data_IF_783894080495
#
_entry.id   IF_783894080495
#
_cell.length_a   1.000
_cell.length_b   1.000
_cell.length_c   1.000
_cell.angle_alpha   90.00
_cell.angle_beta   90.00
_cell.angle_gamma   90.00
#
_symmetry.space_group_name_H-M   'P 1'
#
loop_
_entity.id
_entity.type
_entity.pdbx_description
1 polymer ?
#
# COMPACT_ATOMS: atom_id res chain seq x y z
N UNK A 1 -68.67 18.48 -41.04
CA UNK A 1 -68.10 17.79 -40.77
C UNK A 1 -67.04 17.72 -39.31
N UNK A 2 -66.90 16.94 -38.56
CA UNK A 2 -66.46 17.19 -37.16
C UNK A 2 -65.08 16.88 -37.28
N UNK A 3 -64.48 17.85 -36.33
CA UNK A 3 -62.57 17.16 -35.92
C UNK A 3 -62.30 18.26 -34.56
N UNK A 4 -62.13 16.77 -33.31
CA UNK A 4 -62.18 16.65 -32.67
C UNK A 4 -60.77 17.63 -32.25
N UNK A 5 -60.38 17.19 -30.83
CA UNK A 5 -58.83 17.08 -30.33
C UNK A 5 -57.89 18.32 -30.25
N UNK A 6 -57.11 18.80 -29.79
CA UNK A 6 -56.29 17.84 -28.88
C UNK A 6 -56.29 19.19 -27.36
N UNK A 7 -56.27 18.88 -26.14
CA UNK A 7 -55.69 19.49 -25.10
C UNK A 7 -54.93 19.33 -24.21
N UNK A 8 -53.88 20.33 -24.16
CA UNK A 8 -52.32 20.50 -24.16
C UNK A 8 -52.27 20.34 -22.43
N UNK A 9 -52.38 19.01 -21.88
CA UNK A 9 -51.81 18.91 -20.12
C UNK A 9 -50.40 18.71 -20.51
N UNK A 10 -49.38 18.77 -19.70
CA UNK A 10 -48.68 19.23 -18.81
C UNK A 10 -47.56 18.05 -18.74
N UNK A 11 -46.45 18.75 -18.43
CA UNK A 11 -45.21 17.84 -17.50
C UNK A 11 -44.05 18.83 -17.26
N UNK A 12 -44.08 19.46 -16.32
CA UNK A 12 -42.83 20.45 -15.75
C UNK A 12 -42.50 19.20 -14.90
N UNK A 13 -41.13 18.46 -15.54
CA UNK A 13 -40.09 17.51 -14.86
C UNK A 13 -39.67 18.56 -13.95
N UNK A 14 -39.40 17.73 -12.69
CA UNK A 14 -39.04 17.84 -11.22
C UNK A 14 -37.65 17.76 -11.84
N UNK A 15 -36.24 18.55 -12.00
CA UNK A 15 -34.81 18.11 -11.67
C UNK A 15 -34.78 18.65 -9.84
N UNK A 16 -34.77 17.53 -9.65
CA UNK A 16 -34.67 16.95 -8.08
C UNK A 16 -32.72 16.45 -7.94
N UNK A 17 -32.19 17.29 -7.58
CA UNK A 17 -30.89 17.33 -7.19
C UNK A 17 -29.73 15.75 -6.66
N UNK A 18 -29.03 15.03 -7.80
CA UNK A 18 -28.01 14.68 -7.14
C UNK A 18 -27.04 15.47 -6.74
N UNK A 19 -27.06 16.11 -5.80
CA UNK A 19 -25.38 17.25 -4.94
C UNK A 19 -24.55 15.48 -4.51
N UNK A 20 -23.89 15.07 -5.34
CA UNK A 20 -23.22 13.35 -4.59
C UNK A 20 -22.12 14.29 -3.91
N UNK A 21 -22.80 13.26 -2.79
CA UNK A 21 -21.74 12.62 -1.68
C UNK A 21 -20.72 12.22 -2.22
N UNK A 22 -19.01 12.86 -2.53
CA UNK A 22 -18.24 12.58 -3.14
C UNK A 22 -17.27 12.03 -2.21
N UNK A 23 -17.09 10.76 -1.46
CA UNK A 23 -16.46 10.29 -0.51
C UNK A 23 -14.88 10.74 -0.80
N UNK A 24 -14.62 11.84 0.22
CA UNK A 24 -13.44 12.44 0.64
C UNK A 24 -12.54 10.79 1.16
N UNK A 25 -12.27 9.85 0.12
CA UNK A 25 -11.13 8.99 0.38
C UNK A 25 -9.67 9.43 0.95
N UNK A 26 -9.39 9.40 1.91
CA UNK A 26 -8.36 10.63 2.68
C UNK A 26 -7.52 9.44 1.92
N UNK A 27 -6.18 10.53 1.51
CA UNK A 27 -5.27 9.37 0.23
C UNK A 27 -4.45 8.64 1.54
N UNK A 28 -4.21 7.14 1.61
CA UNK A 28 -4.10 6.63 2.10
C UNK A 28 -2.53 6.70 2.53
N UNK A 29 -1.87 7.45 3.87
CA UNK A 29 -0.73 8.59 4.10
C UNK A 29 0.90 7.65 3.70
N UNK A 30 0.91 7.77 2.42
CA UNK A 30 2.28 8.18 1.94
C UNK A 30 3.37 7.78 2.54
N UNK A 31 3.86 6.65 2.77
CA UNK A 31 5.22 6.47 3.31
C UNK A 31 6.53 7.62 2.61
N UNK A 32 7.03 8.12 3.87
CA UNK A 32 7.82 8.79 3.44
C UNK A 32 8.94 8.53 4.07
N UNK A 33 10.50 8.33 3.51
CA UNK A 33 11.48 8.40 3.58
C UNK A 33 12.34 9.56 3.53
N UNK A 34 13.27 9.41 4.85
CA UNK A 34 13.96 10.59 4.45
C UNK A 34 15.73 10.00 4.19
N UNK A 35 15.94 9.86 3.57
CA UNK A 35 17.57 9.78 3.12
C UNK A 35 18.63 10.84 2.57
N UNK A 36 20.10 10.96 3.23
CA UNK A 36 21.09 11.75 3.32
C UNK A 36 21.65 11.10 2.32
N UNK A 37 21.91 12.02 1.08
CA UNK A 37 22.39 11.77 -0.37
C UNK A 37 23.41 12.46 -0.66
N UNK A 38 24.46 12.01 -1.72
CA UNK A 38 25.19 13.45 -1.96
C UNK A 38 25.62 13.14 -3.46
N UNK A 39 25.74 14.35 -3.91
CA UNK A 39 25.78 14.56 -5.39
C UNK A 39 27.04 15.13 -5.79
N UNK A 40 27.60 14.71 -6.52
CA UNK A 40 28.91 14.82 -7.36
C UNK A 40 28.58 15.15 -8.83
N UNK A 41 29.42 16.21 -9.31
CA UNK A 41 29.10 16.32 -10.73
C UNK A 41 30.62 16.86 -11.69
N UNK A 42 31.06 16.54 -12.07
CA UNK A 42 32.53 16.56 -12.49
C UNK A 42 32.46 17.40 -13.95
N UNK A 43 33.47 18.67 -13.80
CA UNK A 43 33.75 19.82 -14.44
C UNK A 43 34.67 19.36 -15.47
N UNK A 44 33.87 19.33 -16.73
CA UNK A 44 35.47 19.50 -17.80
C UNK A 44 35.85 20.96 -18.14
N UNK A 45 36.83 21.31 -18.48
CA UNK A 45 37.14 22.55 -19.12
C UNK A 45 36.16 22.82 -20.15
N UNK A 46 35.78 22.46 -21.44
CA UNK A 46 35.00 22.71 -22.59
C UNK A 46 33.08 22.58 -22.13
N UNK A 47 33.10 22.62 -20.43
CA UNK A 47 31.45 22.16 -20.31
C UNK A 47 30.60 23.04 -20.11
N UNK A 48 31.62 24.37 -19.10
CA UNK A 48 31.24 25.62 -18.38
C UNK A 48 30.01 26.04 -18.70
N UNK A 49 30.01 25.82 -19.90
CA UNK A 49 28.76 27.64 -20.63
C UNK A 49 27.46 26.58 -20.82
N UNK A 50 27.30 25.13 -21.14
CA UNK A 50 26.10 24.55 -21.27
C UNK A 50 25.69 23.90 -20.10
N UNK A 51 25.97 23.82 -18.50
CA UNK A 51 25.18 22.93 -18.28
C UNK A 51 25.66 23.66 -16.55
N UNK A 52 24.97 23.89 -16.05
CA UNK A 52 24.83 24.15 -14.59
C UNK A 52 25.15 23.06 -13.33
N UNK A 53 26.52 23.08 -13.42
CA UNK A 53 27.12 22.08 -11.89
C UNK A 53 26.65 22.09 -11.14
N UNK A 54 25.82 22.85 -10.61
CA UNK A 54 24.99 22.60 -9.23
C UNK A 54 23.88 21.93 -9.43
N UNK A 55 22.97 22.32 -10.56
CA UNK A 55 21.99 21.59 -10.75
C UNK A 55 22.19 20.17 -11.11
N UNK A 56 23.23 19.53 -11.89
CA UNK A 56 23.50 18.33 -12.31
C UNK A 56 23.88 17.76 -10.91
N UNK A 57 24.70 18.41 -9.84
CA UNK A 57 24.84 17.61 -8.48
C UNK A 57 23.70 17.58 -7.86
N UNK A 58 22.88 18.21 -7.69
CA UNK A 58 21.40 18.08 -7.31
C UNK A 58 20.26 17.16 -7.98
N UNK A 59 20.75 16.80 -8.86
CA UNK A 59 19.88 15.60 -9.87
C UNK A 59 20.77 14.27 -9.37
N UNK A 60 21.99 14.20 -9.70
CA UNK A 60 22.72 13.10 -9.15
C UNK A 60 22.27 12.50 -7.72
N UNK A 61 22.26 13.93 -6.29
CA UNK A 61 22.13 13.72 -5.44
C UNK A 61 20.63 12.73 -4.85
N UNK A 62 19.93 13.73 -5.79
CA UNK A 62 18.24 13.12 -5.95
C UNK A 62 18.43 11.32 -6.43
N UNK A 63 19.01 11.05 -7.48
CA UNK A 63 19.11 9.80 -7.88
C UNK A 63 19.62 8.63 -6.60
N UNK A 64 20.86 9.25 -6.33
CA UNK A 64 21.12 8.66 -5.23
C UNK A 64 20.00 8.43 -3.96
N UNK A 65 19.62 9.24 -3.66
CA UNK A 65 18.56 9.19 -2.57
C UNK A 65 17.66 8.11 -2.81
N UNK A 66 16.96 7.86 -4.02
CA UNK A 66 16.20 7.28 -4.79
C UNK A 66 16.55 6.08 -4.51
N UNK A 67 17.62 5.89 -5.78
CA UNK A 67 18.20 4.36 -5.88
C UNK A 67 18.30 3.56 -4.62
N UNK A 68 18.96 4.34 -3.32
CA UNK A 68 19.00 3.65 -2.32
C UNK A 68 17.91 3.13 -1.34
N UNK A 69 17.22 4.03 -1.81
CA UNK A 69 15.47 3.44 -1.19
C UNK A 69 15.14 2.20 -2.04
N UNK A 70 15.06 2.35 -3.12
CA UNK A 70 15.07 1.35 -3.98
C UNK A 70 15.68 -0.19 -3.93
N UNK A 71 16.69 -0.17 -3.65
CA UNK A 71 17.35 -0.82 -3.50
C UNK A 71 17.38 -1.49 -1.86
N UNK A 72 16.69 -0.53 -1.36
CA UNK A 72 16.49 -1.38 0.17
C UNK A 72 15.34 -1.96 0.35
N UNK A 73 14.36 -1.38 -0.26
CA UNK A 73 12.81 -2.17 -1.20
C UNK A 73 12.92 -3.60 -1.66
N UNK A 74 13.86 -3.61 -2.41
CA UNK A 74 14.35 -4.69 -3.37
C UNK A 74 15.08 -6.34 -2.01
N UNK A 75 15.72 -5.27 -1.69
CA UNK A 75 16.20 -6.04 -0.29
C UNK A 75 15.48 -6.77 0.79
N UNK A 76 14.27 -5.72 1.25
CA UNK A 76 13.17 -6.51 1.93
C UNK A 76 12.35 -6.72 1.09
N UNK A 77 11.82 -7.16 0.29
CA UNK A 77 11.03 -8.13 -0.83
C UNK A 77 11.70 -9.33 -1.50
N UNK A 78 13.00 -9.25 -1.29
CA UNK A 78 13.92 -10.84 -1.46
C UNK A 78 13.10 -11.51 -0.64
N UNK A 79 12.81 -12.97 -0.72
CA UNK A 79 12.19 -14.06 -0.40
C UNK A 79 13.67 -14.14 0.97
N UNK A 80 13.11 -14.29 1.87
CA UNK A 80 13.90 -14.53 3.06
C UNK A 80 14.57 -15.83 2.78
N UNK A 81 15.32 -16.51 1.89
CA UNK A 81 15.57 -17.63 1.60
C UNK A 81 16.74 -17.83 2.80
N UNK A 82 16.70 -18.25 3.81
CA UNK A 82 17.47 -18.69 4.97
C UNK A 82 16.97 -20.06 5.16
N UNK A 83 17.78 -20.72 4.33
CA UNK A 83 17.35 -22.41 4.52
C UNK A 83 17.58 -23.26 4.87
N UNK A 84 16.38 -23.44 5.91
CA UNK A 84 15.76 -24.08 7.22
C UNK A 84 17.08 -25.08 7.53
N UNK A 85 17.76 -25.19 7.88
CA UNK A 85 19.14 -25.79 7.99
C UNK A 85 19.36 -26.86 9.06
N UNK A 86 17.91 -26.88 9.57
CA UNK A 86 17.87 -28.06 10.60
C UNK A 86 16.92 -29.39 9.64
N UNK A 87 17.53 -29.65 8.84
CA UNK A 87 17.08 -31.14 8.02
C UNK A 87 18.29 -32.01 7.23
N UNK A 88 19.59 -32.11 8.22
CA UNK A 88 20.15 -32.49 8.27
C UNK A 88 20.77 -33.42 9.79
N UNK A 89 19.51 -33.75 9.94
CA UNK A 89 19.73 -35.02 11.04
C UNK A 89 20.75 -36.71 10.35
N UNK A 90 22.20 -36.15 10.58
CA UNK A 90 22.93 -36.93 10.25
C UNK A 90 24.36 -36.97 11.09
N UNK A 91 24.88 -38.09 11.58
CA UNK A 91 25.23 -38.40 12.76
C UNK A 91 27.00 -37.97 12.39
N UNK A 92 27.65 -37.27 13.23
CA UNK A 92 28.69 -37.49 14.36
C UNK A 92 29.57 -37.79 13.34
N UNK A 93 30.58 -37.36 12.87
CA UNK A 93 32.30 -38.30 12.32
C UNK A 93 32.79 -36.95 12.76
N UNK A 94 33.41 -37.13 14.10
CA UNK A 94 34.61 -36.30 14.22
C UNK A 94 35.92 -36.86 13.45
N UNK A 95 36.09 -35.24 12.74
CA UNK A 95 38.21 -35.09 13.02
C UNK A 95 38.35 -33.27 12.51
N UNK A 96 38.68 -32.92 14.11
CA UNK A 96 39.30 -31.36 13.44
C UNK A 96 40.22 -31.36 12.78
N UNK A 97 39.89 -30.50 12.09
CA UNK A 97 41.21 -29.21 11.58
C UNK A 97 40.94 -27.68 10.95
N UNK A 98 41.10 -26.99 11.55
CA UNK A 98 41.10 -25.68 10.82
C UNK A 98 40.12 -24.76 10.59
N UNK A 99 39.78 -24.19 12.14
CA UNK A 99 39.11 -22.73 12.41
C UNK A 99 39.99 -21.17 12.04
N UNK A 100 40.38 -20.99 11.15
CA UNK A 100 40.95 -19.75 10.89
C UNK A 100 39.83 -19.35 9.42
N UNK A 101 39.22 -18.34 10.05
CA UNK A 101 38.59 -17.67 8.76
C UNK A 101 37.22 -16.87 9.14
N UNK A 102 36.91 -16.89 10.32
CA UNK A 102 35.91 -15.93 11.00
C UNK A 102 36.50 -14.46 10.13
N UNK A 103 36.06 -14.04 8.95
CA UNK A 103 36.23 -12.36 8.78
C UNK A 103 35.08 -12.33 7.59
N UNK A 104 34.25 -13.02 7.88
CA UNK A 104 32.61 -13.04 6.80
C UNK A 104 32.63 -11.12 7.11
N UNK A 105 33.21 -10.28 6.38
CA UNK A 105 32.54 -8.98 6.82
C UNK A 105 31.61 -8.62 5.51
N UNK A 106 30.34 -8.33 6.17
CA UNK A 106 29.18 -7.96 5.52
C UNK A 106 30.34 -6.87 4.65
N UNK A 107 29.82 -7.44 3.23
CA UNK A 107 30.52 -6.69 1.78
C UNK A 107 29.23 -6.13 1.51
N UNK A 108 29.17 -4.94 2.30
CA UNK A 108 28.06 -4.06 1.78
C UNK A 108 28.83 -3.62 0.28
N UNK A 109 28.20 -4.58 -0.50
CA UNK A 109 28.57 -5.00 -2.01
C UNK A 109 28.08 -3.56 -2.87
N UNK A 110 28.85 -2.50 -3.29
CA UNK A 110 28.46 -1.67 -3.76
C UNK A 110 27.17 -2.68 -4.86
N UNK A 111 26.54 -1.90 -5.39
CA UNK A 111 25.35 -2.60 -6.20
C UNK A 111 25.74 -2.56 -7.93
N UNK A 112 25.87 -3.64 -8.24
CA UNK A 112 26.31 -4.11 -8.85
C UNK A 112 26.21 -3.17 -10.27
N UNK A 113 26.87 -3.11 -11.58
CA UNK A 113 26.49 -2.27 -12.38
C UNK A 113 25.36 -2.20 -13.87
N UNK A 114 24.72 -3.66 -13.80
CA UNK A 114 23.86 -4.20 -13.93
C UNK A 114 22.23 -3.82 -13.13
N UNK A 115 22.78 -3.88 -11.73
CA UNK A 115 21.10 -3.61 -10.43
C UNK A 115 20.85 -2.04 -11.00
N UNK A 116 22.03 -1.00 -11.28
CA UNK A 116 22.28 0.21 -11.40
C UNK A 116 21.41 0.57 -12.56
N UNK A 117 22.00 -0.26 -13.72
CA UNK A 117 20.72 0.14 -14.97
C UNK A 117 19.71 -0.39 -15.16
N UNK A 118 19.47 -1.48 -14.32
CA UNK A 118 18.17 -2.11 -14.08
C UNK A 118 17.25 -1.21 -13.33
N UNK A 119 17.49 -0.74 -12.38
CA UNK A 119 17.08 0.09 -11.74
C UNK A 119 16.46 1.56 -12.32
N UNK A 120 17.85 2.11 -13.25
CA UNK A 120 17.38 3.42 -14.20
C UNK A 120 16.51 3.42 -15.08
N UNK A 121 16.23 1.80 -16.08
CA UNK A 121 15.26 1.73 -16.37
C UNK A 121 13.94 1.17 -16.21
N UNK A 122 13.37 0.56 -14.86
CA UNK A 122 12.54 1.25 -13.87
C UNK A 122 11.96 2.20 -13.61
N UNK A 123 13.22 3.38 -12.91
CA UNK A 123 12.35 4.93 -12.68
C UNK A 123 12.10 5.61 -13.47
N UNK A 124 13.30 5.17 -14.62
CA UNK A 124 13.04 6.57 -15.75
C UNK A 124 13.74 7.76 -15.46
N UNK A 125 14.22 8.36 -16.11
CA UNK A 125 15.25 9.40 -16.52
C UNK A 125 14.47 10.67 -15.49
N UNK A 126 12.92 10.89 -15.06
CA UNK A 126 12.60 12.13 -14.70
C UNK A 126 12.22 11.30 -12.83
N UNK A 127 13.01 12.06 -11.97
CA UNK A 127 13.17 11.51 -10.50
C UNK A 127 12.17 12.16 -9.70
N UNK A 128 11.79 13.48 -10.58
CA UNK A 128 10.31 14.26 -9.99
C UNK A 128 9.26 13.47 -9.13
N UNK A 129 8.50 12.88 -9.56
CA UNK A 129 7.49 11.62 -8.84
C UNK A 129 7.93 10.88 -8.26
N UNK A 130 8.86 10.49 -7.61
CA UNK A 130 9.06 9.57 -6.56
C UNK A 130 9.87 10.33 -5.28
N UNK A 131 10.32 12.07 -5.59
CA UNK A 131 10.20 12.38 -4.39
C UNK A 131 9.36 13.71 -4.39
N UNK A 132 9.04 14.07 -2.78
CA UNK A 132 8.38 15.33 -2.42
C UNK A 132 8.98 16.31 -2.39
N UNK A 133 10.00 16.22 -2.10
CA UNK A 133 10.92 17.39 -1.51
C UNK A 133 12.33 16.69 -1.57
N UNK A 134 12.98 18.51 -1.57
CA UNK A 134 14.97 18.16 -0.88
C UNK A 134 14.76 19.21 -0.31
N UNK A 135 15.91 18.84 0.87
CA UNK A 135 16.86 20.07 1.54
C UNK A 135 18.28 20.39 1.14
N UNK A 136 19.03 20.79 1.01
CA UNK A 136 20.26 21.46 0.92
C UNK A 136 20.39 21.38 1.91
N UNK A 137 21.93 20.08 2.96
CA UNK A 137 22.04 19.90 4.00
C UNK A 137 23.84 21.01 3.75
N UNK A 138 24.28 20.62 2.92
CA UNK A 138 25.73 21.32 2.70
C UNK A 138 25.98 21.23 1.27
N UNK A 139 26.38 22.59 0.88
CA UNK A 139 27.03 23.23 -0.26
C UNK A 139 28.30 23.02 -0.62
N UNK A 140 29.23 22.54 -0.74
CA UNK A 140 30.65 22.35 -1.01
C UNK A 140 31.35 23.61 -2.11
N UNK A 141 30.26 23.70 -3.21
CA UNK A 141 30.50 24.73 -4.55
C UNK A 141 31.56 23.54 -5.19
N UNK A 142 32.63 24.16 -6.14
CA UNK A 142 33.23 23.27 -6.71
C UNK A 142 34.84 23.12 -6.17
N UNK A 143 35.35 22.08 -6.02
CA UNK A 143 36.44 20.98 -5.48
C UNK A 143 37.46 20.92 -6.06
N UNK A 144 38.45 20.60 -6.34
CA UNK A 144 39.27 19.99 -6.88
C UNK A 144 39.36 18.25 -7.08
N UNK A 145 39.26 17.92 -7.59
CA UNK A 145 38.79 16.37 -8.06
C UNK A 145 40.20 15.67 -7.23
N UNK A 146 39.83 14.93 -6.06
CA UNK A 146 40.74 14.16 -5.04
C UNK A 146 40.92 13.08 -6.05
N UNK A 147 40.71 12.42 -6.86
CA UNK A 147 40.58 11.25 -7.36
C UNK A 147 41.26 11.07 -8.63
N UNK A 148 42.13 11.08 -9.68
CA UNK A 148 42.55 11.29 -11.00
C UNK A 148 41.97 9.57 -12.08
N UNK A 149 40.57 9.24 -12.09
CA UNK A 149 40.03 8.34 -12.53
C UNK A 149 39.03 8.75 -13.85
N UNK A 150 38.94 10.19 -14.16
CA UNK A 150 38.24 10.63 -14.66
C UNK A 150 39.13 11.57 -15.73
N UNK A 151 39.97 11.47 -16.88
CA UNK A 151 40.51 12.58 -17.81
C UNK A 151 40.09 13.21 -18.12
N UNK A 152 40.05 14.48 -18.08
CA UNK A 152 39.57 16.09 -18.67
C UNK A 152 38.67 16.56 -17.44
N UNK A 153 38.46 15.57 -16.01
CA UNK A 153 37.95 16.57 -15.22
C UNK A 153 38.94 17.10 -14.11
N UNK A 154 38.69 18.82 -13.83
CA UNK A 154 39.68 19.12 -13.15
C UNK A 154 39.03 19.56 -11.57
N UNK A 155 37.72 20.22 -11.76
CA UNK A 155 36.90 20.62 -10.38
C UNK A 155 35.95 19.49 -10.31
N UNK A 156 34.94 19.08 -9.28
CA UNK A 156 33.54 18.94 -8.90
C UNK A 156 32.77 19.33 -8.23
N UNK A 157 31.80 19.54 -8.88
CA UNK A 157 30.76 20.28 -7.57
C UNK A 157 29.79 18.76 -6.85
N UNK A 158 29.55 19.57 -5.41
CA UNK A 158 29.81 18.61 -4.19
C UNK A 158 28.88 19.19 -3.89
N UNK A 159 27.41 18.61 -3.17
CA UNK A 159 26.22 18.84 -2.57
C UNK A 159 26.03 17.44 -1.77
N UNK A 160 25.11 17.65 -0.66
CA UNK A 160 24.65 16.92 0.27
C UNK A 160 23.40 17.43 0.43
N UNK A 161 22.29 16.73 0.12
CA UNK A 161 21.05 16.65 0.12
C UNK A 161 20.02 15.76 1.54
N UNK A 162 19.53 15.98 2.06
CA UNK A 162 18.05 15.26 2.56
C UNK A 162 16.92 15.20 1.46
N UNK A 163 16.99 13.91 0.96
CA UNK A 163 16.05 13.62 -0.04
C UNK A 163 15.20 13.09 0.66
N UNK A 164 13.66 13.59 0.56
CA UNK A 164 12.24 13.41 0.81
C UNK A 164 11.60 12.17 -0.24
N UNK A 165 11.70 11.20 0.19
CA UNK A 165 11.44 9.85 -0.89
C UNK A 165 9.97 9.43 -0.62
N UNK A 166 9.25 8.81 -1.82
CA UNK A 166 8.21 8.37 -1.27
C UNK A 166 8.05 7.12 -1.97
N UNK A 167 7.90 6.24 -0.59
CA UNK A 167 8.47 4.63 -0.78
C UNK A 167 7.69 4.01 -1.91
N UNK A 168 6.11 4.52 -1.30
CA UNK A 168 4.70 3.54 -2.23
C UNK A 168 5.24 3.68 -3.40
N UNK A 169 5.21 5.28 -4.08
CA UNK A 169 5.74 5.15 -5.76
C UNK A 169 7.17 4.15 -5.85
N UNK A 170 7.85 4.75 -5.67
CA UNK A 170 9.14 3.51 -5.99
C UNK A 170 8.42 2.43 -5.85
N UNK A 171 8.32 1.74 -4.57
CA UNK A 171 7.90 0.04 -4.82
C UNK A 171 7.18 -0.11 -6.00
N UNK A 172 5.40 0.79 -6.24
CA UNK A 172 4.86 0.79 -7.39
C UNK A 172 5.59 0.62 -9.21
N UNK A 173 6.69 1.22 -8.91
CA UNK A 173 7.36 1.55 -10.16
C UNK A 173 8.33 0.11 -10.59
N UNK A 174 8.87 -0.67 -9.32
CA UNK A 174 9.75 -1.34 -9.21
C UNK A 174 8.99 -2.38 -9.72
N UNK A 175 7.35 -2.96 -9.02
CA UNK A 175 6.94 -3.85 -9.54
C UNK A 175 6.20 -4.11 -11.05
N UNK A 176 5.94 -2.71 -11.19
CA UNK A 176 5.46 -2.35 -12.78
C UNK A 176 6.95 -2.95 -13.20
N UNK A 177 7.79 -2.61 -13.41
CA UNK A 177 9.36 -3.72 -13.99
C UNK A 177 9.84 -4.52 -13.56
N UNK A 178 9.02 -5.34 -12.84
CA UNK A 178 8.78 -6.54 -12.58
C UNK A 178 10.68 -6.68 -11.73
N UNK A 179 10.52 -6.03 -11.04
CA UNK A 179 12.43 -6.06 -10.09
C UNK A 179 12.10 -6.49 -8.86
N UNK A 180 10.98 -6.41 -8.20
CA UNK A 180 10.27 -6.80 -7.22
C UNK A 180 9.35 -7.37 -7.50
N UNK A 181 8.71 -8.72 -6.85
CA UNK A 181 7.16 -9.74 -6.78
C UNK A 181 6.38 -8.06 -6.10
N UNK A 182 4.99 -8.07 -6.73
CA UNK A 182 4.00 -7.32 -6.49
C UNK A 182 3.95 -7.84 -4.45
N UNK A 183 3.80 -6.22 -3.71
CA UNK A 183 3.40 -6.99 -2.35
C UNK A 183 2.09 -7.63 -2.06
N UNK A 184 1.01 -7.45 -3.60
CA UNK A 184 0.16 -8.72 -3.44
C UNK A 184 0.15 -9.57 -4.00
N UNK A 185 1.08 -9.96 -4.45
CA UNK A 185 1.59 -10.79 -5.87
C UNK A 185 1.88 -12.26 -5.09
N UNK A 186 1.88 -12.76 -3.94
CA UNK A 186 1.91 -13.88 -3.67
C UNK A 186 0.63 -15.09 -3.70
N UNK A 187 0.08 -15.40 -4.68
CA UNK A 187 -0.62 -16.57 -4.77
C UNK A 187 -2.30 -16.00 -4.57
N UNK A 188 -3.26 -16.52 -4.70
CA UNK A 188 -4.74 -16.31 -5.19
C UNK A 188 -5.34 -15.84 -3.88
N UNK A 189 -4.62 -15.30 -3.00
CA UNK A 189 -4.29 -14.97 -1.35
C UNK A 189 -3.68 -13.82 -0.43
N UNK A 190 -3.25 -12.88 -1.73
CA UNK A 190 -3.00 -11.79 -1.13
C UNK A 190 -4.34 -11.17 -0.42
N UNK A 191 -4.32 -10.06 0.93
CA UNK A 191 -5.09 -9.79 2.01
C UNK A 191 -5.74 -8.68 1.03
N UNK A 192 -6.91 -8.55 1.29
CA UNK A 192 -8.18 -8.00 0.85
C UNK A 192 -8.90 -6.81 2.07
N UNK A 193 -8.67 -5.33 1.94
CA UNK A 193 -9.08 -4.75 2.73
C UNK A 193 -10.57 -4.34 2.32
N UNK A 194 -11.50 -5.02 3.08
CA UNK A 194 -12.79 -4.75 3.70
C UNK A 194 -13.50 -3.71 4.42
N UNK A 195 -13.51 -2.71 3.76
CA UNK A 195 -14.61 -1.49 4.50
C UNK A 195 -15.50 -1.65 4.79
N UNK A 196 -16.29 -1.97 5.69
CA UNK A 196 -17.51 -1.90 6.28
C UNK A 196 -18.17 -0.83 6.76
N UNK A 197 -18.97 0.04 6.19
CA UNK A 197 -20.13 1.63 6.81
C UNK A 197 -21.50 1.44 7.33
N UNK A 198 -21.34 2.09 8.10
CA UNK A 198 -22.61 1.79 8.81
C UNK A 198 -23.23 0.89 9.85
N UNK A 199 -21.91 0.12 10.21
CA UNK A 199 -21.97 -1.13 10.82
C UNK A 199 -21.48 -0.70 12.63
N UNK A 200 -22.15 -0.09 13.11
CA UNK A 200 -22.05 0.49 14.33
C UNK A 200 -21.86 -0.64 15.69
N UNK A 201 -22.18 -1.20 15.48
CA UNK A 201 -22.52 -2.79 16.36
C UNK A 201 -21.13 -3.47 16.02
N UNK A 202 -20.71 -4.26 17.52
CA UNK A 202 -19.80 -4.82 18.00
C UNK A 202 -20.17 -6.66 17.44
N UNK A 203 -21.24 -6.95 17.56
CA UNK A 203 -21.67 -8.56 17.36
C UNK A 203 -22.20 -8.52 15.72
N UNK A 204 -22.64 -7.41 15.19
CA UNK A 204 -22.47 -7.42 13.79
C UNK A 204 -21.32 -7.34 12.70
N UNK A 205 -20.17 -7.01 13.53
CA UNK A 205 -18.72 -7.14 13.18
C UNK A 205 -18.56 -8.43 13.22
N UNK A 206 -18.45 -9.39 14.58
CA UNK A 206 -18.39 -10.55 14.79
C UNK A 206 -18.77 -11.47 13.72
N UNK A 207 -20.00 -11.16 13.11
CA UNK A 207 -21.04 -11.75 12.18
C UNK A 207 -20.58 -11.68 11.30
N UNK A 208 -20.03 -10.94 10.77
CA UNK A 208 -19.08 -10.63 9.26
C UNK A 208 -17.96 -11.43 8.94
N UNK A 209 -17.40 -11.35 10.19
CA UNK A 209 -15.94 -11.97 10.50
C UNK A 209 -16.24 -13.36 10.75
N UNK A 210 -17.07 -14.03 10.90
CA UNK A 210 -17.76 -15.78 11.64
C UNK A 210 -17.77 -15.79 9.87
N UNK A 211 -18.97 -15.50 9.25
CA UNK A 211 -19.18 -15.10 7.77
C UNK A 211 -18.07 -15.72 7.16
N UNK A 212 -16.78 -14.63 6.93
CA UNK A 212 -15.56 -14.74 6.11
C UNK A 212 -15.06 -16.27 6.57
N UNK A 213 -14.87 -16.01 7.90
CA UNK A 213 -14.11 -17.66 8.02
C UNK A 213 -14.67 -18.44 8.03
N UNK A 214 -15.88 -18.80 7.86
CA UNK A 214 -16.97 -20.38 7.82
C UNK A 214 -17.32 -20.31 6.69
N UNK A 215 -17.60 -19.36 5.75
CA UNK A 215 -18.26 -19.28 4.56
C UNK A 215 -18.38 -19.21 3.69
N UNK A 216 -16.80 -18.04 3.91
CA UNK A 216 -16.23 -17.51 2.80
C UNK A 216 -15.08 -18.26 2.33
N UNK A 217 -14.44 -19.09 3.54
CA UNK A 217 -13.06 -19.54 3.45
C UNK A 217 -11.84 -18.95 3.54
N UNK A 218 -12.16 -17.50 4.13
CA UNK A 218 -11.08 -16.71 4.88
C UNK A 218 -10.32 -17.28 5.79
N UNK A 219 -8.74 -17.13 5.49
CA UNK A 219 -7.63 -17.89 6.09
C UNK A 219 -7.09 -16.93 7.14
N UNK A 220 -7.41 -15.61 7.33
CA UNK A 220 -7.05 -14.86 8.11
C UNK A 220 -8.14 -13.34 7.95
N UNK A 221 -8.57 -13.13 9.27
CA UNK A 221 -9.53 -11.67 9.02
C UNK A 221 -8.78 -11.07 10.41
N UNK A 222 -8.37 -10.05 10.44
CA UNK A 222 -7.80 -8.52 10.80
C UNK A 222 -8.57 -7.58 10.82
N UNK A 223 -9.08 -7.28 12.21
CA UNK A 223 -9.55 -6.11 12.23
C UNK A 223 -8.62 -4.99 12.32
N UNK A 224 -8.11 -3.62 11.38
CA UNK A 224 -7.60 -2.88 11.41
C UNK A 224 -7.71 -1.72 11.83
N UNK A 225 -9.23 -0.82 11.61
CA UNK A 225 -9.51 0.28 12.10
C UNK A 225 -11.17 0.08 13.19
N UNK A 226 -11.42 -0.02 14.30
CA UNK A 226 -13.08 -0.05 14.13
C UNK A 226 -13.04 1.26 14.37
N UNK A 227 -13.96 1.54 14.17
CA UNK A 227 -14.56 3.39 14.60
C UNK A 227 -16.14 3.46 14.62
N UNK A 228 -17.24 4.42 14.88
CA UNK A 228 -18.07 3.96 15.36
C UNK A 228 -19.20 3.81 13.82
N UNK A 229 -18.74 4.64 12.81
CA UNK A 229 -19.26 4.43 11.83
C UNK A 229 -18.53 3.77 10.11
N UNK A 230 -17.58 3.10 10.44
CA UNK A 230 -16.32 2.60 9.87
C UNK A 230 -15.89 1.56 10.50
N UNK A 231 -15.84 0.42 9.79
CA UNK A 231 -14.58 -0.35 10.32
C UNK A 231 -13.78 -1.01 8.78
N UNK A 232 -12.62 -1.06 8.76
CA UNK A 232 -11.64 -1.41 8.48
C UNK A 232 -11.14 -2.60 8.49
N UNK A 233 -11.68 -4.38 7.77
CA UNK A 233 -10.86 -5.66 7.97
C UNK A 233 -10.07 -5.64 6.73
N UNK A 234 -8.81 -6.64 7.22
CA UNK A 234 -8.10 -7.20 6.17
C UNK A 234 -8.41 -8.26 5.94
N UNK A 235 -8.37 -8.96 4.89
CA UNK A 235 -9.12 -10.70 4.75
C UNK A 235 -8.01 -11.33 3.74
N UNK A 236 -7.13 -11.87 4.13
CA UNK A 236 -6.90 -13.00 3.78
C UNK A 236 -7.86 -14.38 3.13
N UNK A 237 -7.19 -14.86 1.93
CA UNK A 237 -8.13 -15.93 1.42
C UNK A 237 -8.28 -16.56 -0.28
N UNK A 238 -8.63 -17.77 0.07
CA UNK A 238 -8.59 -17.96 -1.57
C UNK A 238 -9.54 -16.55 -2.72
N UNK A 239 -10.57 -16.25 -2.04
CA UNK A 239 -11.25 -15.13 -2.96
C UNK A 239 -10.28 -14.01 -3.32
N UNK A 240 -10.96 -13.77 -4.84
CA UNK A 240 -10.60 -12.63 -5.26
C UNK A 240 -11.63 -11.57 -4.79
N UNK A 241 -11.31 -10.00 -4.87
CA UNK A 241 -12.20 -8.96 -4.23
C UNK A 241 -13.62 -8.94 -4.66
N UNK A 242 -13.92 -9.14 -6.04
CA UNK A 242 -15.35 -9.33 -6.96
C UNK A 242 -15.78 -10.48 -6.43
N UNK A 243 -15.07 -11.53 -6.15
CA UNK A 243 -15.82 -12.95 -5.91
C UNK A 243 -16.15 -12.60 -4.08
N UNK A 244 -15.68 -12.00 -3.39
CA UNK A 244 -15.24 -11.52 -2.13
C UNK A 244 -16.69 -11.15 -2.00
N UNK A 245 -16.85 -9.61 -2.48
CA UNK A 245 -17.90 -9.13 -2.44
C UNK A 245 -18.82 -9.42 -2.87
N UNK A 246 -19.05 -10.34 -4.10
CA UNK A 246 -20.42 -10.94 -4.20
C UNK A 246 -20.96 -11.76 -2.91
N UNK A 247 -19.97 -12.95 -2.75
CA UNK A 247 -20.47 -13.73 -1.50
C UNK A 247 -20.80 -13.10 -0.33
N UNK A 248 -19.81 -11.40 0.46
CA UNK A 248 -20.58 -10.79 1.28
C UNK A 248 -22.07 -10.69 1.04
N UNK A 249 -22.30 -9.91 0.40
CA UNK A 249 -23.72 -9.17 -0.41
C UNK A 249 -24.65 -10.65 -0.43
N UNK A 250 -24.35 -11.90 -0.80
CA UNK A 250 -25.50 -13.04 -0.37
C UNK A 250 -25.56 -13.36 0.61
N UNK A 251 -24.67 -13.17 1.38
CA UNK A 251 -25.20 -13.43 2.97
C UNK A 251 -26.90 -13.19 3.78
N UNK A 252 -27.65 -14.41 3.13
CA UNK A 252 -28.48 -13.98 3.92
C UNK A 252 -29.13 -14.30 5.36
N UNK A 253 -28.93 -13.34 5.96
CA UNK A 253 -29.00 -13.21 7.24
C UNK A 253 -29.73 -12.16 7.54
N UNK A 254 -30.91 -12.46 8.38
CA UNK A 254 -32.15 -11.08 8.79
C UNK A 254 -31.82 -10.50 9.46
N UNK A 255 -30.71 -10.31 10.19
CA UNK A 255 -30.30 -9.48 11.11
C UNK A 255 -29.06 -8.56 10.38
N UNK A 256 -28.40 -8.97 8.88
CA UNK A 256 -27.57 -8.28 8.94
C UNK A 256 -27.49 -8.03 7.52
N UNK A 257 -27.57 -6.53 6.66
CA UNK A 257 -27.73 -6.61 5.40
C UNK A 257 -26.70 -5.87 5.11
N UNK A 258 -25.83 -6.32 3.75
CA UNK A 258 -24.68 -5.78 3.11
C UNK A 258 -24.98 -5.60 2.03
N UNK A 259 -24.66 -4.65 1.56
CA UNK A 259 -24.45 -4.19 0.34
C UNK A 259 -23.02 -3.12 -0.51
N UNK A 260 -23.12 -3.85 -1.35
CA UNK A 260 -21.68 -3.35 -1.78
C UNK A 260 -21.99 -2.53 -2.52
N UNK A 261 -20.88 -1.21 -2.30
CA UNK A 261 -20.74 0.37 -3.02
C UNK A 261 -19.67 0.56 -3.65
N UNK A 262 -18.45 -0.04 -3.26
CA UNK A 262 -17.30 0.06 -4.47
C UNK A 262 -16.68 -1.47 -4.11
N UNK A 263 -15.53 -1.78 -5.46
CA UNK A 263 -14.98 -2.73 -5.46
C UNK A 263 -13.87 -1.99 -6.15
N UNK A 264 -12.55 -1.78 -5.90
CA UNK A 264 -11.80 -1.65 -6.36
C UNK A 264 -10.91 -3.38 -6.36
N UNK A 265 -10.72 -4.23 -7.98
CA UNK A 265 -10.41 -5.12 -7.71
C UNK A 265 -8.43 -4.93 -7.79
N UNK A 266 -8.32 -3.82 -8.62
CA UNK A 266 -6.13 -3.46 -8.45
C UNK A 266 -5.99 -3.14 -7.08
N UNK A 267 -6.51 -1.95 -6.50
CA UNK A 267 -5.88 -1.92 -5.26
C UNK A 267 -6.96 -3.14 -4.24
N UNK A 268 -6.90 -3.80 -4.54
CA UNK A 268 -7.60 -5.11 -3.59
C UNK A 268 -8.37 -4.70 -2.90
N UNK A 269 -9.73 -3.54 -2.80
CA UNK A 269 -10.41 -2.85 -1.63
C UNK A 269 -11.54 -3.24 -1.96
N UNK A 270 -12.44 -3.34 -1.09
CA UNK A 270 -13.85 -3.89 -1.42
C UNK A 270 -14.48 -3.27 -0.47
N UNK A 271 -15.53 -2.15 -0.10
CA UNK A 271 -16.61 -1.36 0.53
C UNK A 271 -17.93 -1.34 0.39
N UNK A 272 -18.48 -1.54 1.51
CA UNK A 272 -19.98 -2.30 1.77
C UNK A 272 -20.46 -1.58 2.69
N UNK A 273 -21.58 -1.22 2.43
CA UNK A 273 -22.90 -0.87 3.10
C UNK A 273 -23.57 -1.52 3.61
N UNK A 274 -23.41 -2.03 5.38
CA UNK A 274 -24.01 -2.73 6.36
C UNK A 274 -25.20 -1.93 7.18
N UNK A 275 -26.18 -2.45 7.56
CA UNK A 275 -27.32 -2.43 7.98
C UNK A 275 -27.53 -3.45 9.02
N UNK A 276 -27.80 -3.26 10.39
CA UNK A 276 -27.76 -4.13 11.56
C UNK A 276 -29.47 -3.93 12.11
N UNK A 277 -29.79 -5.33 11.95
CA UNK A 277 -31.88 -5.53 12.55
C UNK A 277 -31.31 -6.50 14.13
N UNK A 278 -30.82 -5.63 15.30
CA UNK A 278 -31.19 -6.61 16.41
C UNK A 278 -32.13 -7.53 16.41
N UNK A 279 -31.99 -8.75 16.78
CA UNK A 279 -33.40 -9.43 16.97
C UNK A 279 -34.64 -9.28 17.78
N UNK A 280 -35.13 -9.30 17.59
CA UNK A 280 -36.36 -8.97 18.87
C UNK A 280 -36.12 -9.42 19.83
N UNK A 281 -35.69 -8.68 21.07
CA UNK A 281 -35.78 -9.24 22.46
C UNK A 281 -36.66 -9.56 22.59
N UNK A 282 -37.04 -10.77 22.70
CA UNK A 282 -38.14 -11.50 22.98
C UNK A 282 -38.43 -10.90 24.45
N UNK A 283 -38.93 -9.90 24.53
CA UNK A 283 -39.83 -8.95 25.54
C UNK A 283 -40.59 -9.75 26.88
N UNK A 284 -39.83 -9.80 27.91
CA UNK A 284 -40.11 -10.57 28.98
C UNK A 284 -41.87 -10.71 28.74
N UNK A 285 -42.59 -11.30 28.60
CA UNK A 285 -43.88 -12.39 28.32
C UNK A 285 -44.07 -12.22 29.84
N UNK A 286 -43.43 -12.14 30.87
CA UNK A 286 -43.20 -12.51 32.53
C UNK A 286 -44.01 -11.01 33.41
N UNK A 287 -45.09 -10.14 32.64
CA UNK A 287 -45.80 -9.72 32.92
C UNK A 287 -47.22 -10.50 33.71
N UNK A 288 -46.73 -11.18 34.68
CA UNK A 288 -47.59 -12.53 34.97
C UNK A 288 -48.58 -11.44 35.77
N UNK A 289 -49.69 -10.87 35.02
CA UNK A 289 -50.75 -10.04 35.62
C UNK A 289 -50.82 -11.37 36.95
N UNK A 290 -50.82 -10.52 37.99
CA UNK A 290 -51.28 -10.57 39.28
C UNK A 290 -52.19 -10.09 39.62
N UNK A 291 -53.43 -11.28 39.55
CA UNK A 291 -55.03 -11.40 39.29
C UNK A 291 -55.37 -11.02 40.99
N UNK A 292 -55.90 -9.64 41.39
CA UNK A 292 -55.70 -9.59 42.65
C UNK A 292 -57.13 -10.41 43.34
N UNK A 293 -56.87 -11.14 44.60
CA UNK A 293 -57.51 -12.04 45.11
C UNK A 293 -58.85 -11.25 46.05
N UNK A 294 -60.11 -11.84 45.15
CA UNK A 294 -61.27 -10.96 45.94
C UNK A 294 -60.91 -11.40 47.06
N UNK A 295 -61.39 -9.96 47.85
CA UNK A 295 -61.39 -9.73 49.52
C UNK A 295 -63.03 -10.23 49.47
N UNK A 296 -62.96 -10.85 50.45
CA UNK A 296 -64.40 -11.17 51.28
C UNK A 296 -64.82 -10.23 52.31
#
# INVERSE_FOLDING_TARGET
MRTRVLVKTGLRGLLLGCLGLLPLLGPAAAELRKVEAVGIFGIRQGARTRVIPRDEAIDEAIWEGVSRVALEVIGEAAPSAVPDARATDGPSGSDAQGIDGFAGAEETGEPSADEVAGLRGALGEELLPYTRGYRILEDRGEVPVLFEELPDVFLEYVVVLEVVVDVDRVSAALETAGLIAPLGGVGAGGAIQVELVGLSRYEALLMVVGALEEELGATRVQTVEFARDRQVLMVEGPLGPEALSAGLAALERVELVLEPIGVDPVGRQIRLLGQWFPAPTAESGTEADEVPAPGG
#
